data_IF_139542037643
#
_entry.id   IF_139542037643
#
_cell.length_a   1.000
_cell.length_b   1.000
_cell.length_c   1.000
_cell.angle_alpha   90.00
_cell.angle_beta   90.00
_cell.angle_gamma   90.00
#
_symmetry.space_group_name_H-M   'P 1'
#
loop_
_entity.id
_entity.type
_entity.pdbx_description
1 polymer ?
#
# COMPACT_ATOMS: atom_id res chain seq x y z
N UNK A 1 -17.82 -12.14 5.35
CA UNK A 1 -18.42 -11.58 4.87
C UNK A 1 -17.44 -10.64 3.92
N UNK A 2 -17.91 -10.59 2.47
CA UNK A 2 -17.15 -10.75 1.46
C UNK A 2 -17.05 -9.33 0.45
N UNK A 3 -15.95 -8.25 0.83
CA UNK A 3 -16.16 -7.43 -0.72
C UNK A 3 -15.65 -7.78 -1.84
N UNK A 4 -16.16 -8.00 -2.48
CA UNK A 4 -15.64 -8.52 -3.86
C UNK A 4 -15.48 -6.91 -5.03
N UNK A 5 -13.95 -7.01 -5.21
CA UNK A 5 -13.63 -5.76 -6.39
C UNK A 5 -13.34 -6.14 -7.81
N UNK A 6 -14.25 -6.44 -8.70
CA UNK A 6 -14.23 -7.07 -10.17
C UNK A 6 -14.02 -5.77 -10.92
N UNK A 7 -13.25 -4.84 -10.87
CA UNK A 7 -12.58 -3.77 -11.53
C UNK A 7 -11.68 -2.75 -10.70
N UNK A 8 -11.31 -1.39 -11.51
CA UNK A 8 -10.64 -0.69 -11.02
C UNK A 8 -11.32 -0.09 -9.62
N UNK A 9 -10.63 0.15 -8.31
CA UNK A 9 -11.23 0.87 -7.24
C UNK A 9 -10.76 1.74 -6.20
N UNK A 10 -10.80 2.69 -5.77
CA UNK A 10 -10.39 3.35 -4.68
C UNK A 10 -10.80 3.52 -3.96
N UNK A 11 -10.73 3.32 -2.76
CA UNK A 11 -11.36 3.63 -1.81
C UNK A 11 -10.89 4.82 -0.92
N UNK A 12 -11.63 5.79 -0.23
CA UNK A 12 -11.23 6.90 0.92
C UNK A 12 -11.69 6.79 1.76
N UNK A 13 -11.08 6.46 2.81
CA UNK A 13 -11.52 6.37 4.37
C UNK A 13 -10.66 7.58 5.26
N UNK A 14 -11.74 8.57 5.91
CA UNK A 14 -11.19 9.51 6.11
C UNK A 14 -11.02 9.19 8.10
N UNK A 15 -10.77 8.12 8.56
CA UNK A 15 -10.62 7.53 9.79
C UNK A 15 -9.71 6.55 9.67
N UNK A 16 -10.21 5.51 10.53
CA UNK A 16 -9.47 4.19 10.71
C UNK A 16 -10.09 3.17 9.41
N UNK A 17 -9.36 2.31 9.24
CA UNK A 17 -9.97 1.34 8.17
C UNK A 17 -9.51 -0.05 8.59
N UNK A 18 -10.41 -0.99 9.05
CA UNK A 18 -10.00 -2.50 10.03
C UNK A 18 -10.66 -3.22 9.37
N UNK A 19 -10.00 -4.73 8.66
CA UNK A 19 -10.77 -5.81 8.52
C UNK A 19 -9.95 -6.59 9.64
N UNK A 20 -11.60 -7.48 10.25
CA UNK A 20 -11.49 -8.35 10.97
C UNK A 20 -12.87 -9.05 11.03
N UNK A 21 -12.08 -10.59 12.00
CA UNK A 21 -12.95 -11.52 12.16
C UNK A 21 -12.99 -12.55 10.93
N UNK A 22 -14.24 -12.64 10.06
CA UNK A 22 -14.84 -13.27 9.13
C UNK A 22 -14.57 -12.32 7.61
N UNK A 23 -14.41 -11.28 8.66
CA UNK A 23 -14.22 -9.69 7.29
C UNK A 23 -13.39 -10.14 6.00
N UNK A 24 -13.11 -10.20 4.55
CA UNK A 24 -12.32 -10.44 3.83
C UNK A 24 -12.51 -9.27 2.57
N UNK A 25 -11.69 -8.98 2.00
CA UNK A 25 -11.49 -8.58 0.79
C UNK A 25 -11.17 -9.16 -0.72
N UNK A 26 -11.59 -9.64 -1.37
CA UNK A 26 -11.37 -10.29 -2.66
C UNK A 26 -11.54 -9.31 -4.51
N UNK A 27 -10.04 -9.11 -4.38
CA UNK A 27 -9.90 -8.52 -5.63
C UNK A 27 -9.76 -10.01 -6.82
N UNK A 28 -10.56 -9.83 -8.02
CA UNK A 28 -10.63 -10.82 -9.06
C UNK A 28 -9.79 -10.45 -9.77
N UNK A 29 -9.12 -11.82 -10.48
CA UNK A 29 -8.15 -11.18 -11.57
C UNK A 29 -8.50 -10.15 -12.83
N UNK A 30 -9.74 -9.66 -12.82
CA UNK A 30 -10.33 -8.28 -13.39
C UNK A 30 -9.78 -6.81 -12.43
N UNK A 31 -9.87 -7.33 -11.15
CA UNK A 31 -9.67 -5.98 -10.30
C UNK A 31 -8.31 -5.19 -10.14
N UNK A 32 -8.44 -3.92 -9.74
CA UNK A 32 -7.34 -3.71 -8.75
C UNK A 32 -7.89 -2.79 -7.97
N UNK A 33 -7.00 -2.50 -6.83
CA UNK A 33 -7.73 -1.59 -4.85
C UNK A 33 -6.33 -1.12 -4.93
N UNK A 34 -7.15 0.65 -4.96
CA UNK A 34 -6.07 1.16 -3.73
C UNK A 34 -7.18 1.75 -2.98
N UNK A 35 -6.20 1.53 -1.72
CA UNK A 35 -6.96 1.60 -0.16
C UNK A 35 -6.15 3.54 0.64
N UNK A 36 -6.41 4.22 0.80
CA UNK A 36 -6.49 5.60 0.91
C UNK A 36 -7.41 6.08 1.93
N UNK A 37 -6.17 5.66 3.88
CA UNK A 37 -6.63 5.81 4.81
C UNK A 37 -5.93 6.97 5.88
N UNK A 38 -6.86 7.80 6.36
CA UNK A 38 -5.88 8.86 6.95
C UNK A 38 -5.41 8.57 8.29
N UNK A 39 -5.37 7.42 9.02
CA UNK A 39 -5.07 7.23 10.76
C UNK A 39 -4.86 5.44 10.44
N UNK A 40 -4.83 5.04 11.43
CA UNK A 40 -4.88 3.51 11.75
C UNK A 40 -5.49 2.44 10.70
N UNK A 41 -4.69 1.47 10.42
CA UNK A 41 -5.21 0.37 9.22
C UNK A 41 -4.96 -1.25 10.04
N UNK A 42 -5.74 -1.41 9.97
CA UNK A 42 -5.46 -2.87 10.59
C UNK A 42 -6.38 -3.76 9.35
N UNK A 43 -5.54 -4.61 9.22
CA UNK A 43 -5.79 -5.88 7.76
C UNK A 43 -5.22 -7.12 8.38
N UNK A 44 -6.50 -7.99 9.67
CA UNK A 44 -6.49 -8.92 10.38
C UNK A 44 -7.54 -9.56 9.24
N UNK A 45 -8.24 -10.49 10.47
CA UNK A 45 -9.40 -11.49 9.65
C UNK A 45 -9.02 -12.44 8.43
N UNK A 46 -10.33 -12.35 7.34
CA UNK A 46 -9.88 -13.26 6.33
C UNK A 46 -8.71 -11.97 5.53
N UNK A 47 -8.04 -11.14 5.68
CA UNK A 47 -7.54 -10.41 5.19
C UNK A 47 -7.52 -9.60 3.40
N UNK A 48 -6.91 -9.47 2.75
CA UNK A 48 -7.22 -9.23 1.29
C UNK A 48 -6.87 -10.25 0.51
N UNK A 49 -7.60 -10.85 -0.19
CA UNK A 49 -7.19 -11.54 -1.68
C UNK A 49 -6.78 -10.56 -2.90
N UNK A 50 -5.67 -10.79 -3.37
CA UNK A 50 -5.10 -10.61 -4.28
C UNK A 50 -5.09 -11.33 -5.83
N UNK A 51 -6.17 -12.15 -6.43
CA UNK A 51 -6.59 -12.99 -7.27
C UNK A 51 -5.22 -12.83 -8.32
N UNK A 52 -4.90 -11.68 -8.82
CA UNK A 52 -4.42 -11.48 -9.48
C UNK A 52 -2.81 -11.69 -9.62
N UNK A 53 -2.24 -11.59 -8.27
CA UNK A 53 -1.12 -12.22 -7.49
C UNK A 53 0.31 -11.12 -7.89
N UNK A 54 -0.28 -9.55 -8.41
CA UNK A 54 0.11 -8.90 -9.10
C UNK A 54 0.28 -7.74 -7.76
N UNK A 55 1.58 -7.19 -7.44
CA UNK A 55 1.29 -6.42 -6.32
C UNK A 55 0.89 -5.32 -6.78
N UNK A 56 1.27 -4.61 -7.77
CA UNK A 56 0.87 -3.49 -8.35
C UNK A 56 -0.60 -3.36 -8.89
N UNK A 57 -1.55 -4.51 -8.52
CA UNK A 57 -2.69 -4.17 -8.30
C UNK A 57 -4.07 -4.45 -6.67
N UNK A 58 -2.51 -3.92 -6.26
CA UNK A 58 -3.30 -3.61 -4.42
C UNK A 58 -1.94 -2.56 -3.69
N UNK A 59 -3.09 -1.66 -3.63
CA UNK A 59 -1.96 -0.42 -2.90
C UNK A 59 -2.60 -0.02 -1.45
N UNK A 60 -2.12 -0.27 -0.60
CA UNK A 60 -2.42 0.45 0.58
C UNK A 60 -2.10 1.86 1.44
N UNK A 61 -2.48 2.62 1.59
CA UNK A 61 -1.72 4.41 1.24
C UNK A 61 -2.27 4.96 2.91
N UNK A 62 -1.12 4.76 4.03
CA UNK A 62 -1.70 6.05 4.90
C UNK A 62 -1.34 7.59 4.70
N UNK A 63 -2.10 8.26 4.66
CA UNK A 63 -1.64 9.90 4.38
C UNK A 63 -1.36 10.65 5.51
N UNK A 64 -1.68 9.86 7.12
CA UNK A 64 -0.99 10.48 8.08
C UNK A 64 -1.56 11.98 8.12
N UNK A 65 -2.91 12.21 8.34
CA UNK A 65 -3.59 13.28 8.28
C UNK A 65 -3.51 14.07 9.90
N UNK A 66 -2.72 13.20 10.76
CA UNK A 66 -2.84 14.15 12.48
C UNK A 66 -1.71 14.12 12.71
N UNK A 67 -1.21 14.85 13.84
CA UNK A 67 0.13 14.87 14.61
C UNK A 67 0.30 13.54 15.06
N UNK A 68 -0.71 12.79 15.78
CA UNK A 68 -0.15 11.10 15.81
C UNK A 68 0.61 10.40 15.16
N UNK A 69 1.34 9.51 15.62
CA UNK A 69 2.09 8.33 14.08
C UNK A 69 1.06 7.41 14.23
N UNK A 70 0.18 6.84 13.21
CA UNK A 70 -0.25 5.82 13.36
C UNK A 70 0.00 4.45 13.24
N UNK A 71 -0.78 3.66 13.65
CA UNK A 71 0.04 2.07 13.79
C UNK A 71 -0.54 1.05 13.25
N UNK A 72 -0.28 0.96 11.94
CA UNK A 72 -0.32 -0.24 11.08
C UNK A 72 -0.55 -1.78 11.47
N UNK A 73 -1.01 -2.43 11.34
CA UNK A 73 -0.84 -4.06 11.66
C UNK A 73 -1.42 -4.75 10.34
N UNK A 74 -0.78 -5.74 9.79
CA UNK A 74 -0.94 -6.42 8.52
C UNK A 74 -0.83 -7.83 9.54
N UNK A 75 -1.79 -8.59 9.75
CA UNK A 75 -1.88 -10.06 10.20
C UNK A 75 -2.95 -10.83 9.40
N UNK A 76 -1.93 -11.12 8.32
CA UNK A 76 -2.83 -12.48 7.44
C UNK A 76 -2.37 -13.79 7.41
N UNK A 77 -2.70 -14.92 7.43
CA UNK A 77 -2.79 -15.92 7.33
C UNK A 77 -2.50 -16.55 6.16
N UNK A 78 -3.03 -16.04 4.74
CA UNK A 78 -2.60 -15.74 3.29
C UNK A 78 -1.80 -15.08 2.62
N UNK A 79 -0.54 -15.32 1.82
CA UNK A 79 0.44 -14.68 1.08
C UNK A 79 -0.74 -13.48 0.75
N UNK A 80 0.33 -12.25 0.86
CA UNK A 80 -0.01 -10.77 0.43
C UNK A 80 0.33 -10.38 -0.56
N UNK A 81 -0.18 -9.97 -1.13
CA UNK A 81 0.51 -9.54 -2.90
C UNK A 81 0.19 -7.99 -3.24
N UNK A 82 0.85 -6.79 -2.66
CA UNK A 82 0.44 -5.85 -2.55
C UNK A 82 1.61 -4.85 -2.07
N UNK A 83 1.06 -3.54 -2.11
CA UNK A 83 2.08 -2.78 -1.87
C UNK A 83 1.85 -1.85 -0.47
N UNK A 84 2.17 -1.68 0.61
CA UNK A 84 2.20 -0.94 1.91
C UNK A 84 2.65 0.21 1.58
N UNK A 85 2.27 1.68 1.85
CA UNK A 85 2.84 2.86 2.18
C UNK A 85 2.62 3.73 2.66
N UNK A 86 2.94 3.97 4.04
CA UNK A 86 2.99 4.41 5.25
C UNK A 86 3.73 5.25 5.94
N UNK A 87 4.58 5.75 5.22
CA UNK A 87 6.15 6.18 5.35
C UNK A 87 5.72 7.28 6.98
N UNK A 88 4.52 8.03 7.47
CA UNK A 88 4.50 8.71 8.89
C UNK A 88 4.88 8.11 9.63
N UNK A 89 4.22 6.54 9.70
CA UNK A 89 3.51 5.06 10.18
C UNK A 89 4.28 4.30 10.59
N UNK A 90 4.09 3.37 12.34
CA UNK A 90 4.74 2.17 12.33
C UNK A 90 4.07 0.86 11.48
N UNK A 91 4.24 0.46 11.26
CA UNK A 91 3.92 -0.79 10.42
C UNK A 91 4.14 -2.07 11.56
N UNK A 92 3.37 -3.21 11.93
CA UNK A 92 3.39 -4.30 12.30
C UNK A 92 2.94 -5.32 11.13
N UNK A 93 3.95 -6.16 11.28
CA UNK A 93 3.68 -7.42 10.58
C UNK A 93 3.86 -8.35 11.12
N UNK A 94 2.43 -8.80 11.86
CA UNK A 94 1.85 -10.07 12.87
C UNK A 94 2.12 -11.60 12.25
N UNK A 95 2.99 -12.59 12.63
CA UNK A 95 2.92 -13.84 12.33
C UNK A 95 3.76 -14.22 11.47
N UNK A 96 3.51 -15.34 10.73
CA UNK A 96 4.51 -15.71 9.74
C UNK A 96 3.77 -15.37 8.21
N UNK A 97 3.75 -14.10 7.61
CA UNK A 97 3.08 -13.40 7.17
C UNK A 97 4.05 -13.77 5.61
N UNK A 98 3.42 -14.17 4.31
CA UNK A 98 4.34 -14.11 3.37
C UNK A 98 3.84 -13.18 2.52
N UNK A 99 5.13 -11.98 2.21
CA UNK A 99 4.61 -10.88 1.66
C UNK A 99 5.51 -10.74 -0.32
N UNK A 100 4.09 -10.71 -0.75
CA UNK A 100 4.87 -10.00 -2.44
C UNK A 100 4.42 -8.60 -2.97
N UNK A 101 5.84 -8.03 -2.34
CA UNK A 101 5.13 -6.55 -3.16
C UNK A 101 6.30 -5.44 -2.44
N UNK A 102 6.22 -4.85 -1.87
CA UNK A 102 7.08 -3.64 -1.30
C UNK A 102 6.00 -3.18 0.21
N UNK A 103 7.02 -2.64 0.92
CA UNK A 103 6.29 -2.17 2.43
C UNK A 103 7.15 -0.78 2.78
N UNK A 104 6.92 0.38 2.83
CA UNK A 104 7.08 1.67 3.30
C UNK A 104 6.28 2.16 4.17
N UNK A 105 7.19 2.61 5.31
CA UNK A 105 6.55 2.96 6.70
C UNK A 105 7.90 3.51 7.33
N UNK A 106 7.93 4.44 8.44
CA UNK A 106 8.18 5.06 9.42
C UNK A 106 9.51 3.88 10.04
N UNK A 107 8.53 2.87 10.61
CA UNK A 107 9.44 1.53 11.03
C UNK A 107 8.43 0.30 10.68
N UNK A 108 9.16 -0.59 10.19
CA UNK A 108 8.66 -2.03 10.30
C UNK A 108 8.88 -2.96 11.24
N UNK A 109 8.07 -3.65 11.99
CA UNK A 109 8.32 -4.31 12.94
C UNK A 109 8.01 -5.59 12.62
N UNK A 110 8.38 -7.02 13.02
CA UNK A 110 8.34 -8.44 12.40
C UNK A 110 8.13 -9.11 13.77
N UNK A 111 7.01 -9.76 14.36
CA UNK A 111 6.79 -9.96 15.29
C UNK A 111 7.39 -11.62 15.47
N UNK A 112 6.93 -12.60 13.91
CA UNK A 112 7.12 -13.63 13.48
C UNK A 112 8.25 -13.71 12.82
N UNK A 113 8.24 -15.27 12.03
CA UNK A 113 9.07 -15.42 10.94
C UNK A 113 8.54 -14.86 9.40
N UNK A 114 8.62 -13.79 9.23
CA UNK A 114 7.92 -13.20 7.77
C UNK A 114 9.08 -13.32 6.78
N UNK A 115 8.61 -13.50 5.99
CA UNK A 115 9.01 -13.58 4.47
C UNK A 115 8.94 -12.57 3.51
N UNK A 116 9.90 -11.48 3.02
CA UNK A 116 9.53 -10.34 1.89
C UNK A 116 10.33 -10.82 0.59
N UNK A 117 9.11 -10.89 -0.66
CA UNK A 117 9.94 -11.01 -1.41
C UNK A 117 9.58 -9.35 -2.36
N UNK A 118 10.48 -8.54 -3.03
CA UNK A 118 10.46 -7.53 -3.58
C UNK A 118 9.76 -8.11 -5.21
N UNK A 119 8.92 -7.44 -5.15
CA UNK A 119 8.08 -7.59 -7.04
C UNK A 119 8.96 -6.35 -8.12
N UNK A 120 10.09 -6.92 -8.73
CA UNK A 120 10.48 -6.19 -9.99
C UNK A 120 9.39 -4.98 -10.60
N UNK A 121 8.32 -5.44 -10.95
CA UNK A 121 6.96 -4.77 -11.64
C UNK A 121 6.96 -2.96 -10.68
N UNK A 122 7.11 -3.47 -9.47
CA UNK A 122 6.81 -1.92 -9.00
C UNK A 122 7.62 -0.82 -9.34
N UNK A 123 8.89 -1.06 -9.73
CA UNK A 123 9.98 -0.29 -10.19
C UNK A 123 9.21 0.65 -10.97
N UNK A 124 8.46 0.24 -12.05
CA UNK A 124 7.81 1.19 -13.03
C UNK A 124 6.06 1.51 -12.85
N UNK A 125 5.50 0.52 -11.56
CA UNK A 125 4.96 0.86 -11.20
C UNK A 125 3.76 2.33 -10.58
N UNK A 126 3.11 2.97 -11.16
CA UNK A 126 2.26 4.01 -10.80
C UNK A 126 0.79 3.79 -9.99
N UNK A 127 0.65 4.36 -8.98
CA UNK A 127 -0.52 4.55 -7.93
C UNK A 127 -1.18 5.65 -8.33
N UNK A 128 -2.23 5.96 -8.97
CA UNK A 128 -2.84 7.21 -9.09
C UNK A 128 -3.08 8.57 -7.29
N UNK A 129 -2.80 7.35 -6.63
CA UNK A 129 -3.43 8.70 -5.25
C UNK A 129 -1.72 8.96 -4.81
N UNK A 130 -0.77 8.77 -5.53
CA UNK A 130 0.73 8.99 -4.99
C UNK A 130 1.40 9.95 -6.29
N UNK A 131 1.62 11.35 -5.92
CA UNK A 131 1.74 12.40 -6.73
C UNK A 131 3.35 11.54 -7.44
N UNK A 132 3.49 11.25 -8.48
CA UNK A 132 4.80 11.08 -9.16
C UNK A 132 5.27 12.25 -9.03
N UNK A 133 7.19 12.18 -9.11
CA UNK A 133 8.34 13.03 -8.71
C UNK A 133 8.27 14.36 -10.03
N UNK A 134 8.12 15.43 -9.55
CA UNK A 134 8.17 16.54 -10.69
C UNK A 134 9.14 15.98 -11.91
N UNK A 135 8.43 16.62 -13.12
CA UNK A 135 9.32 16.53 -14.02
C UNK A 135 9.69 17.91 -14.44
N UNK A 136 10.79 17.91 -15.11
CA UNK A 136 11.21 19.01 -15.34
C UNK A 136 10.55 19.66 -16.76
N UNK A 137 9.66 20.22 -16.74
CA UNK A 137 8.78 20.88 -17.40
C UNK A 137 9.47 21.78 -18.84
N UNK A 138 10.71 22.50 -18.48
CA UNK A 138 11.49 23.43 -19.10
C UNK A 138 13.30 23.61 -18.68
N UNK A 139 14.57 23.42 -19.34
CA UNK A 139 15.07 23.68 -19.36
C UNK A 139 15.78 25.43 -20.20
N UNK A 140 15.98 26.28 -19.80
CA UNK A 140 16.54 27.03 -20.30
C UNK A 140 18.05 27.64 -19.72
N UNK A 141 19.35 27.52 -20.88
CA UNK A 141 20.20 27.88 -20.56
C UNK A 141 20.63 29.89 -20.93
N UNK A 142 20.94 30.43 -20.14
CA UNK A 142 21.04 32.03 -20.72
C UNK A 142 22.28 31.89 -21.04
N UNK A 143 22.88 32.15 -22.23
CA UNK A 143 24.43 32.26 -22.97
C UNK A 143 24.37 33.82 -22.20
N UNK A 144 26.18 33.92 -21.86
CA UNK A 144 26.37 35.20 -21.16
C UNK A 144 27.08 35.89 -22.65
N UNK A 145 26.38 37.36 -22.74
CA UNK A 145 27.25 38.25 -23.82
C UNK A 145 28.21 38.61 -23.34
N UNK A 146 29.16 38.00 -24.20
CA UNK A 146 30.61 38.28 -23.96
C UNK A 146 30.82 39.75 -24.49
N UNK A 147 31.56 40.65 -23.39
CA UNK A 147 32.16 42.08 -23.09
C UNK A 147 32.78 42.31 -24.93
#
# INVERSE_FOLDING_TARGET
MTLTVDGPVIIYVSNNFSISGTGHIDITTNGSLQIVVDNDIDIAGGGITNQTKLPKNLGVFCRKVSNSTPYQILNTTEPFYGVVYSPGAVLEVDGNASIYGALVARYVNFTGATAIHYDLDLRNATFSVLETPLEITKWQELAATGS
#
